data_IF_797754022092
#
_entry.id   IF_797754022092
#
_cell.length_a   1.000
_cell.length_b   1.000
_cell.length_c   1.000
_cell.angle_alpha   90.00
_cell.angle_beta   90.00
_cell.angle_gamma   90.00
#
_symmetry.space_group_name_H-M   'P 1'
#
loop_
_entity.id
_entity.type
_entity.pdbx_description
1 polymer ?
#
# COMPACT_ATOMS: atom_id res chain seq x y z
N UNK A 1 -7.27 11.36 29.75
CA UNK A 1 -7.20 11.61 28.87
C UNK A 1 -7.15 10.59 27.79
N UNK A 2 -8.20 10.24 27.18
CA UNK A 2 -8.24 8.93 26.48
C UNK A 2 -7.41 8.90 24.97
N UNK A 3 -6.52 7.92 25.02
CA UNK A 3 -5.58 7.68 24.06
C UNK A 3 -6.15 7.76 22.91
N UNK A 4 -5.57 8.65 21.79
CA UNK A 4 -6.44 8.51 20.35
C UNK A 4 -5.94 7.55 19.72
N UNK A 5 -5.09 6.69 20.01
CA UNK A 5 -4.41 5.59 19.19
C UNK A 5 -3.44 6.10 18.57
N UNK A 6 -2.85 7.24 18.48
CA UNK A 6 -2.08 7.94 18.05
C UNK A 6 -0.42 7.33 17.73
N UNK A 7 -0.11 6.67 19.01
CA UNK A 7 1.24 5.94 19.11
C UNK A 7 1.35 4.54 18.26
N UNK A 8 0.21 3.86 18.27
CA UNK A 8 0.27 2.15 17.68
C UNK A 8 -0.14 3.10 16.30
N UNK A 9 -0.63 3.99 15.54
CA UNK A 9 -1.05 4.81 14.26
C UNK A 9 0.48 5.02 13.61
N UNK A 10 1.29 5.59 14.53
CA UNK A 10 2.33 6.36 13.97
C UNK A 10 3.80 5.09 13.97
N UNK A 11 3.93 4.25 14.89
CA UNK A 11 4.71 2.93 14.98
C UNK A 11 4.11 2.37 13.93
N UNK A 12 2.78 1.74 13.29
CA UNK A 12 2.39 1.33 11.65
C UNK A 12 2.57 1.71 10.84
N UNK A 13 2.95 3.06 10.73
CA UNK A 13 2.65 4.09 9.68
C UNK A 13 2.99 3.70 8.27
N UNK A 14 4.65 3.35 8.32
CA UNK A 14 5.34 2.81 7.62
C UNK A 14 5.15 1.69 7.13
N UNK A 15 4.60 0.79 7.45
CA UNK A 15 4.11 -0.44 6.66
C UNK A 15 3.04 -0.60 6.36
N UNK A 16 1.86 0.49 6.51
CA UNK A 16 0.45 1.12 6.00
C UNK A 16 1.24 1.73 4.86
N UNK A 17 1.69 2.86 4.46
CA UNK A 17 2.35 3.31 3.49
C UNK A 17 2.87 1.95 2.48
N UNK A 18 3.64 1.43 2.48
CA UNK A 18 4.38 -0.04 1.68
C UNK A 18 3.16 -0.54 1.58
N UNK A 19 1.77 -0.80 2.06
CA UNK A 19 0.65 -1.49 2.19
C UNK A 19 1.29 -3.47 2.25
N UNK A 20 1.95 -3.48 3.78
CA UNK A 20 2.73 -4.28 4.30
C UNK A 20 1.95 -4.78 5.88
N UNK A 21 0.62 -4.24 6.11
CA UNK A 21 -0.23 -4.48 7.04
C UNK A 21 -1.05 -5.38 6.70
N UNK A 22 -1.37 -6.04 7.51
CA UNK A 22 -2.83 -7.24 7.09
C UNK A 22 -3.83 -6.62 6.98
N UNK A 23 -4.94 -6.74 6.34
CA UNK A 23 -5.73 -6.42 5.77
C UNK A 23 -7.23 -5.44 7.12
N UNK A 24 -6.76 -6.12 8.01
CA UNK A 24 -7.39 -5.40 9.37
C UNK A 24 -6.88 -4.47 9.92
N UNK A 25 -5.27 -4.46 10.23
CA UNK A 25 -4.62 -3.40 10.78
C UNK A 25 -4.70 -2.33 9.91
N UNK A 26 -4.37 -2.57 8.49
CA UNK A 26 -5.17 -1.75 7.68
C UNK A 26 -5.95 -0.53 7.65
N UNK A 27 -6.70 -1.67 8.19
CA UNK A 27 -8.36 -0.56 8.25
C UNK A 27 -8.40 -0.05 9.14
N UNK A 28 -7.89 -0.26 10.67
CA UNK A 28 -8.12 0.32 11.83
C UNK A 28 -6.58 1.93 11.59
N UNK A 29 -5.78 1.48 10.88
CA UNK A 29 -4.92 2.97 10.63
C UNK A 29 -5.27 3.63 9.72
N UNK A 30 -6.34 3.16 8.90
CA UNK A 30 -7.17 4.16 7.64
C UNK A 30 -8.71 4.52 8.74
N UNK A 31 -9.08 4.32 9.40
CA UNK A 31 -10.11 4.84 10.25
C UNK A 31 -9.22 5.87 11.20
N UNK A 32 -8.54 5.82 11.97
CA UNK A 32 -7.45 6.56 12.78
C UNK A 32 -7.04 8.14 12.18
N UNK A 33 -6.20 7.84 10.63
CA UNK A 33 -6.08 8.61 9.76
C UNK A 33 -7.27 9.66 9.56
N UNK A 34 -7.80 9.19 8.98
CA UNK A 34 -9.40 9.55 8.78
C UNK A 34 -9.95 10.57 9.70
N UNK A 35 -9.23 10.48 11.16
CA UNK A 35 -10.45 11.11 11.84
C UNK A 35 -9.06 11.86 12.91
N UNK A 36 -7.82 11.57 12.47
CA UNK A 36 -6.43 12.41 12.78
C UNK A 36 -5.80 13.26 12.31
N UNK A 37 -5.66 14.58 12.81
CA UNK A 37 -4.92 15.26 11.81
C UNK A 37 -3.54 15.18 11.85
N UNK A 38 -2.95 14.78 12.90
CA UNK A 38 -1.68 15.18 13.40
C UNK A 38 -1.35 13.62 12.51
N UNK A 39 -1.98 12.35 12.53
CA UNK A 39 -1.46 11.19 11.89
C UNK A 39 -1.61 11.58 10.35
N UNK A 40 -2.51 12.30 9.78
CA UNK A 40 -3.09 12.75 8.29
C UNK A 40 -1.93 13.52 7.66
N UNK A 41 -1.21 14.18 8.27
CA UNK A 41 -0.19 14.59 8.48
C UNK A 41 0.92 14.13 8.15
N UNK A 42 1.70 13.69 9.17
CA UNK A 42 2.73 12.55 8.93
C UNK A 42 2.14 11.48 7.58
N UNK A 43 1.39 11.20 7.30
CA UNK A 43 1.19 10.02 6.64
C UNK A 43 1.38 10.95 4.55
N UNK A 44 1.28 12.24 4.97
CA UNK A 44 0.89 12.92 3.85
C UNK A 44 2.94 13.46 3.53
N UNK A 45 3.52 13.71 4.89
CA UNK A 45 4.76 13.55 4.71
C UNK A 45 5.56 12.49 3.85
N UNK A 46 5.38 11.65 4.61
CA UNK A 46 5.56 9.81 3.88
C UNK A 46 5.18 9.96 2.90
N UNK A 47 3.92 10.24 2.24
CA UNK A 47 4.06 10.53 0.94
C UNK A 47 4.54 11.13 -0.16
N UNK A 48 4.97 11.94 0.46
CA UNK A 48 5.67 13.56 -0.40
C UNK A 48 7.22 12.77 -0.28
N UNK A 49 8.24 12.14 0.65
CA UNK A 49 9.27 11.91 0.62
C UNK A 49 9.06 10.63 -0.45
N UNK A 50 7.88 9.55 -0.30
CA UNK A 50 8.07 8.56 -0.76
C UNK A 50 7.95 9.10 -2.68
N UNK A 51 7.27 9.60 -2.94
CA UNK A 51 7.05 10.61 -4.49
C UNK A 51 8.58 11.18 -5.16
N UNK A 52 8.91 11.93 -3.81
CA UNK A 52 10.23 12.24 -4.32
C UNK A 52 11.23 11.65 -4.44
N UNK A 53 11.53 10.91 -3.89
CA UNK A 53 12.57 9.44 -4.03
C UNK A 53 12.00 8.46 -5.43
N UNK A 54 11.29 8.45 -5.54
CA UNK A 54 10.75 7.48 -6.70
C UNK A 54 11.16 8.20 -7.76
N UNK A 55 10.42 9.60 -7.96
CA UNK A 55 11.00 10.81 -8.84
C UNK A 55 12.67 10.45 -9.70
N UNK A 56 12.99 10.63 -8.22
CA UNK A 56 15.13 10.77 -8.55
C UNK A 56 15.71 9.15 -9.07
N UNK A 57 14.96 8.35 -8.88
CA UNK A 57 15.12 7.17 -8.98
C UNK A 57 15.07 6.84 -11.08
N UNK A 58 16.00 6.82 -11.58
CA UNK A 58 16.23 6.48 -13.04
C UNK A 58 16.30 5.29 -13.08
N UNK A 59 16.42 4.57 -12.58
CA UNK A 59 16.55 2.99 -12.86
C UNK A 59 15.62 2.41 -13.77
N UNK A 60 15.83 1.95 -14.79
CA UNK A 60 14.28 1.06 -15.27
C UNK A 60 14.59 -0.20 -15.12
N UNK A 61 13.44 -1.10 -14.89
CA UNK A 61 13.38 -2.35 -14.83
C UNK A 61 13.86 -3.00 -15.92
N UNK A 62 14.59 -4.18 -16.25
CA UNK A 62 15.03 -4.70 -17.54
C UNK A 62 13.77 -5.07 -17.87
N UNK A 63 13.77 -5.16 -19.38
CA UNK A 63 12.17 -5.25 -20.67
C UNK A 63 11.96 -6.93 -19.99
N UNK A 64 13.35 -8.10 -19.74
CA UNK A 64 12.54 -9.54 -19.84
C UNK A 64 12.29 -9.36 -19.02
N UNK A 65 12.48 -8.82 -17.35
CA UNK A 65 12.04 -8.91 -16.42
C UNK A 65 10.48 -8.76 -16.51
N UNK A 66 9.80 -7.64 -16.95
CA UNK A 66 8.97 -6.78 -16.77
C UNK A 66 7.97 -7.78 -17.77
N UNK A 67 8.32 -8.37 -18.94
CA UNK A 67 7.41 -9.36 -20.04
C UNK A 67 7.40 -10.69 -19.33
N UNK A 68 8.51 -11.12 -18.61
CA UNK A 68 8.04 -12.42 -17.23
C UNK A 68 6.68 -12.18 -16.25
N UNK A 69 7.17 -11.40 -15.62
CA UNK A 69 5.78 -10.87 -14.63
C UNK A 69 4.61 -10.59 -15.13
N UNK A 70 4.08 -9.38 -16.53
CA UNK A 70 2.72 -9.45 -16.86
C UNK A 70 2.38 -10.98 -17.42
N UNK A 71 3.41 -11.77 -17.98
CA UNK A 71 3.25 -12.93 -18.46
C UNK A 71 2.48 -13.57 -17.46
N UNK A 72 3.31 -13.97 -15.92
CA UNK A 72 2.82 -14.79 -14.89
C UNK A 72 1.13 -13.83 -14.62
N UNK A 73 0.83 -12.68 -14.47
CA UNK A 73 -0.37 -12.54 -13.97
C UNK A 73 -1.05 -12.20 -14.78
N UNK A 74 -0.96 -12.26 -15.97
CA UNK A 74 -1.75 -13.14 -17.39
C UNK A 74 -2.24 -14.59 -16.78
N UNK A 75 -1.38 -15.38 -16.88
CA UNK A 75 -1.56 -17.00 -16.42
C UNK A 75 -2.51 -17.39 -15.30
N UNK A 76 -1.86 -16.35 -14.29
CA UNK A 76 -2.55 -16.40 -13.13
C UNK A 76 -4.01 -15.95 -12.98
N UNK A 77 -4.73 -14.53 -13.80
CA UNK A 77 -5.62 -14.24 -14.26
C UNK A 77 -6.77 -15.53 -15.22
N UNK A 78 -5.97 -16.04 -16.35
CA UNK A 78 -6.50 -16.85 -17.16
C UNK A 78 -7.07 -18.47 -15.80
N UNK A 79 -6.63 -18.53 -15.24
CA UNK A 79 -7.06 -19.80 -14.40
C UNK A 79 -8.04 -18.90 -13.40
N UNK A 80 -7.86 -17.92 -12.67
CA UNK A 80 -8.98 -17.79 -11.73
C UNK A 80 -10.33 -17.10 -12.41
N UNK A 81 -10.55 -17.11 -13.69
CA UNK A 81 -11.93 -16.58 -14.48
C UNK A 81 -12.57 -17.60 -14.47
N UNK A 82 -12.23 -18.63 -14.68
CA UNK A 82 -13.49 -20.26 -14.33
C UNK A 82 -14.51 -20.02 -13.58
N UNK A 83 -14.05 -19.44 -11.97
CA UNK A 83 -14.84 -19.37 -10.94
C UNK A 83 -16.17 -18.26 -10.94
N UNK A 84 -16.29 -17.45 -12.16
CA UNK A 84 -17.57 -15.99 -12.27
C UNK A 84 -18.68 -16.13 -13.13
N UNK A 85 -18.91 -17.56 -14.10
CA UNK A 85 -19.44 -17.27 -15.14
C UNK A 85 -20.66 -18.82 -14.77
N UNK A 86 -21.11 -18.65 -13.40
CA UNK A 86 -22.57 -19.55 -13.49
C UNK A 86 -23.17 -19.28 -12.00
N UNK A 87 -23.66 -18.42 -11.58
CA UNK A 87 -24.91 -18.37 -11.02
C UNK A 87 -25.78 -16.86 -11.76
#
# INVERSE_FOLDING_TARGET
MTDCGCTKAKAELEEFLHNELASTDAADIREHIENCSDCSSELHIGVVLTEAVQRACKEVAPEQLRDQVLLSIREIQSTHTEVRVTL
#
